data_IF_035991984843
#
_entry.id   IF_035991984843
#
_cell.length_a   1.000
_cell.length_b   1.000
_cell.length_c   1.000
_cell.angle_alpha   90.00
_cell.angle_beta   90.00
_cell.angle_gamma   90.00
#
_symmetry.space_group_name_H-M   'P 1'
#
loop_
_entity.id
_entity.type
_entity.pdbx_description
1 polymer ?
#
# COMPACT_ATOMS: atom_id res chain seq x y z
N UNK A 1 -11.69 27.68 39.68
CA UNK A 1 -12.16 26.76 38.56
C UNK A 1 -11.92 27.88 37.31
N UNK A 2 -10.76 26.67 36.55
CA UNK A 2 -10.35 27.12 35.40
C UNK A 2 -11.16 26.04 34.65
N UNK A 3 -12.26 27.31 34.05
CA UNK A 3 -12.96 26.51 32.58
C UNK A 3 -12.42 26.88 31.34
N UNK A 4 -11.58 25.70 31.33
CA UNK A 4 -10.62 25.54 29.68
C UNK A 4 -11.65 25.41 28.32
N UNK A 5 -11.27 26.61 27.20
CA UNK A 5 -12.41 27.09 26.27
C UNK A 5 -12.24 25.61 25.41
N UNK A 6 -13.48 25.15 24.94
CA UNK A 6 -13.63 24.21 24.33
C UNK A 6 -12.82 24.78 22.71
N UNK A 7 -12.12 23.82 22.19
CA UNK A 7 -11.15 24.26 20.84
C UNK A 7 -12.62 24.27 20.11
N UNK A 8 -12.69 25.13 19.20
CA UNK A 8 -14.07 25.09 17.83
C UNK A 8 -13.54 23.90 17.30
N UNK A 9 -14.48 23.60 16.51
CA UNK A 9 -14.88 22.19 15.97
C UNK A 9 -14.05 22.08 14.53
N UNK A 10 -13.72 23.25 14.02
CA UNK A 10 -12.91 22.99 12.79
C UNK A 10 -11.50 23.23 13.04
N UNK A 11 -10.69 23.79 14.51
CA UNK A 11 -9.56 23.50 14.81
C UNK A 11 -9.09 21.79 15.13
N UNK A 12 -10.80 21.08 15.61
CA UNK A 12 -10.48 20.10 16.10
C UNK A 12 -10.53 18.79 14.66
N UNK A 13 -11.50 19.02 13.59
CA UNK A 13 -11.44 18.46 12.71
C UNK A 13 -10.03 18.80 11.50
N UNK A 14 -9.66 19.70 11.81
CA UNK A 14 -8.25 20.46 10.66
C UNK A 14 -7.39 19.50 11.82
N UNK A 15 -6.89 19.25 13.17
CA UNK A 15 -6.28 18.28 13.68
C UNK A 15 -6.68 16.96 13.75
N UNK A 16 -7.33 16.23 13.47
CA UNK A 16 -8.02 14.90 13.02
C UNK A 16 -7.39 14.84 11.97
N UNK A 17 -7.75 15.40 10.91
CA UNK A 17 -7.50 15.75 9.19
C UNK A 17 -5.94 15.19 8.88
N UNK A 18 -5.31 16.43 9.80
CA UNK A 18 -3.76 16.56 9.49
C UNK A 18 -2.94 15.00 10.75
N UNK A 19 -4.00 14.69 11.44
CA UNK A 19 -3.34 13.13 12.04
C UNK A 19 -3.27 11.83 11.33
N UNK A 20 -5.23 12.04 10.56
CA UNK A 20 -5.25 11.00 9.94
C UNK A 20 -4.29 11.13 8.58
N UNK A 21 -4.36 12.13 8.24
CA UNK A 21 -2.97 12.33 6.52
C UNK A 21 -1.51 11.96 7.05
N UNK A 22 -1.15 12.31 8.60
CA UNK A 22 -0.03 11.64 9.27
C UNK A 22 0.06 10.64 9.52
N UNK A 23 -1.09 9.63 9.73
CA UNK A 23 -1.18 8.57 10.67
C UNK A 23 -1.27 7.38 9.27
N UNK A 24 -1.65 7.64 8.15
CA UNK A 24 -2.06 6.55 7.16
C UNK A 24 -0.55 5.69 7.18
N UNK A 25 -0.54 4.99 7.19
CA UNK A 25 0.32 3.86 7.05
C UNK A 25 -0.08 2.62 6.49
N UNK A 26 0.41 1.98 5.80
CA UNK A 26 -0.21 0.44 5.45
C UNK A 26 1.22 -0.88 5.44
N UNK A 27 1.09 -1.78 6.65
CA UNK A 27 1.67 -2.73 6.41
C UNK A 27 1.44 -4.11 5.30
N UNK A 28 2.25 -4.13 4.46
CA UNK A 28 2.95 -4.36 3.17
C UNK A 28 3.09 -5.78 3.99
N UNK A 29 2.99 -7.04 3.27
CA UNK A 29 3.37 -8.83 3.92
C UNK A 29 3.89 -9.75 2.77
N UNK A 30 4.47 -10.28 3.27
CA UNK A 30 4.64 -11.77 1.90
C UNK A 30 5.78 -11.11 0.59
N UNK A 31 6.24 -12.32 0.81
CA UNK A 31 7.84 -11.57 -0.09
C UNK A 31 7.34 -11.33 -1.26
N UNK A 32 6.82 -11.58 -2.42
CA UNK A 32 6.66 -10.47 -3.38
C UNK A 32 6.29 -8.95 -3.29
N UNK A 33 5.00 -9.07 -2.62
CA UNK A 33 4.53 -7.25 -2.27
C UNK A 33 5.56 -6.39 -1.70
N UNK A 34 6.37 -7.01 -0.96
CA UNK A 34 7.78 -6.66 -0.04
C UNK A 34 8.65 -6.20 -0.87
N UNK A 35 9.18 -7.31 -1.63
CA UNK A 35 10.21 -6.86 -2.65
C UNK A 35 9.99 -5.76 -3.58
N UNK A 36 8.46 -5.94 -4.44
CA UNK A 36 7.74 -5.09 -5.33
C UNK A 36 8.26 -3.59 -4.53
N UNK A 37 7.52 -3.34 -3.81
CA UNK A 37 7.64 -2.06 -2.53
C UNK A 37 9.05 -1.83 -2.05
N UNK A 38 9.67 -2.26 -2.05
CA UNK A 38 11.52 -2.29 -1.73
C UNK A 38 11.47 -1.55 -2.39
N UNK A 39 11.90 -2.26 -3.91
CA UNK A 39 12.38 -2.07 -5.47
C UNK A 39 11.48 -0.43 -5.63
N UNK A 40 10.31 0.04 -5.75
CA UNK A 40 9.17 0.89 -6.02
C UNK A 40 10.11 2.31 -5.61
N UNK A 41 10.90 3.35 -5.96
CA UNK A 41 11.35 4.44 -5.83
C UNK A 41 10.00 4.87 -5.53
N UNK A 42 9.07 5.59 -5.48
CA UNK A 42 7.90 5.94 -5.35
C UNK A 42 7.81 5.85 -3.89
N UNK A 43 7.56 4.67 -3.66
CA UNK A 43 7.14 4.40 -2.35
C UNK A 43 7.90 4.56 -1.32
N UNK A 44 7.63 4.90 -0.07
CA UNK A 44 7.72 5.86 1.19
C UNK A 44 8.01 4.60 1.96
N UNK A 45 9.26 3.64 2.34
CA UNK A 45 9.48 2.77 3.52
C UNK A 45 9.11 3.91 4.57
N UNK A 46 9.11 2.81 5.60
CA UNK A 46 9.09 3.65 7.02
C UNK A 46 9.95 2.51 7.80
N UNK A 47 9.30 1.12 7.89
CA UNK A 47 9.76 0.34 8.95
C UNK A 47 9.85 -1.28 8.27
N UNK A 48 10.69 -2.11 8.03
CA UNK A 48 11.17 -3.26 7.28
C UNK A 48 11.50 -3.98 8.32
N UNK A 49 10.55 -5.34 8.87
CA UNK A 49 10.35 -6.14 9.36
C UNK A 49 10.82 -7.56 8.68
N UNK A 50 11.88 -8.45 8.90
CA UNK A 50 12.33 -9.59 8.31
C UNK A 50 12.43 -10.71 9.50
N UNK A 51 12.32 -11.97 9.05
CA UNK A 51 12.86 -13.44 9.54
C UNK A 51 14.15 -13.16 8.36
N UNK A 52 14.86 -14.22 9.48
CA UNK A 52 16.45 -14.15 8.39
C UNK A 52 16.03 -14.90 7.15
N UNK A 53 15.48 -15.98 7.26
CA UNK A 53 14.99 -16.55 5.81
C UNK A 53 14.41 -16.01 4.73
N UNK A 54 13.37 -14.84 5.33
CA UNK A 54 13.24 -13.51 4.24
C UNK A 54 13.87 -12.71 3.97
N UNK A 55 15.38 -12.68 4.81
CA UNK A 55 16.40 -11.12 4.28
C UNK A 55 16.56 -11.76 3.64
N UNK A 56 17.58 -13.09 3.87
CA UNK A 56 18.22 -14.15 2.98
C UNK A 56 17.67 -14.12 1.13
N UNK A 57 16.28 -13.88 0.82
CA UNK A 57 15.62 -13.74 -0.60
C UNK A 57 15.56 -12.49 -1.10
N UNK A 58 15.54 -11.67 0.03
CA UNK A 58 14.69 -9.80 -0.52
C UNK A 58 16.68 -9.29 -0.03
N UNK A 59 17.24 -10.22 0.04
CA UNK A 59 18.80 -8.86 0.29
C UNK A 59 18.85 -8.48 -0.61
N UNK A 60 18.92 -8.56 -1.80
CA UNK A 60 19.27 -7.06 -3.15
C UNK A 60 18.31 -6.37 -3.54
N UNK A 61 16.68 -6.65 -2.62
CA UNK A 61 15.82 -5.80 -2.45
C UNK A 61 16.51 -4.80 -1.73
N UNK A 62 16.70 -5.31 -0.66
CA UNK A 62 16.98 -4.65 0.81
C UNK A 62 18.13 -3.49 0.61
N UNK A 63 19.09 -4.18 -0.47
CA UNK A 63 20.44 -3.31 -0.53
C UNK A 63 19.83 -2.09 -1.77
N UNK A 64 19.32 -2.28 -2.42
CA UNK A 64 18.88 -1.36 -3.70
C UNK A 64 17.53 -0.36 -2.75
N UNK A 65 16.95 -0.49 -1.83
CA UNK A 65 16.06 0.31 -1.34
C UNK A 65 16.88 1.03 0.24
N UNK A 66 18.04 0.89 0.19
CA UNK A 66 19.23 1.57 1.36
C UNK A 66 17.93 1.42 2.73
N UNK A 67 17.37 0.64 3.15
CA UNK A 67 16.70 0.39 4.40
C UNK A 67 17.55 -0.85 5.39
N UNK A 68 17.48 -0.20 6.32
CA UNK A 68 17.65 -0.99 7.47
C UNK A 68 16.77 -2.10 7.94
N UNK A 69 16.87 -3.26 8.04
CA UNK A 69 15.77 -4.13 8.47
C UNK A 69 15.86 -4.50 10.01
N UNK A 70 15.24 -4.80 10.58
CA UNK A 70 14.90 -5.33 11.60
C UNK A 70 14.84 -6.96 11.31
N UNK A 71 15.88 -7.76 11.81
CA UNK A 71 15.36 -8.84 11.68
C UNK A 71 15.23 -9.85 13.02
N UNK A 72 14.01 -10.32 12.86
CA UNK A 72 13.64 -10.89 14.10
C UNK A 72 13.43 -12.78 13.80
N UNK A 73 12.96 -13.10 15.02
CA UNK A 73 13.06 -14.85 15.16
C UNK A 73 11.68 -14.65 14.75
N UNK A 74 11.07 -15.69 13.86
CA UNK A 74 9.67 -16.09 13.39
C UNK A 74 8.94 -16.14 14.58
N UNK A 75 9.37 -16.66 16.01
CA UNK A 75 8.43 -16.88 16.89
C UNK A 75 7.92 -15.40 17.75
N UNK A 76 8.69 -14.61 17.58
CA UNK A 76 8.78 -12.68 17.53
C UNK A 76 8.13 -12.05 16.35
N UNK A 77 8.03 -12.52 15.46
CA UNK A 77 7.71 -11.66 14.22
C UNK A 77 6.21 -10.78 14.85
N UNK A 78 5.53 -10.12 15.01
CA UNK A 78 4.85 -9.15 15.64
C UNK A 78 4.69 -7.75 14.72
N UNK A 79 3.92 -7.50 14.25
CA UNK A 79 3.24 -6.52 13.29
C UNK A 79 1.87 -6.33 13.24
N UNK A 80 1.05 -5.12 12.86
CA UNK A 80 0.02 -4.99 12.60
C UNK A 80 -0.93 -5.37 11.67
N UNK A 81 -0.56 -6.74 11.45
CA UNK A 81 -1.16 -7.24 10.63
C UNK A 81 -2.65 -8.39 10.96
N UNK A 82 -3.50 -8.63 10.16
CA UNK A 82 -4.79 -9.16 10.50
C UNK A 82 -4.22 -10.28 10.93
N UNK A 83 -4.38 -11.22 11.87
CA UNK A 83 -4.41 -12.87 12.54
C UNK A 83 -4.65 -13.85 11.34
N UNK A 84 -3.73 -14.48 10.88
CA UNK A 84 -4.05 -15.59 10.19
C UNK A 84 -3.34 -15.01 8.63
N UNK A 85 -2.81 -14.18 8.70
CA UNK A 85 -1.95 -13.14 7.21
C UNK A 85 -0.83 -13.99 7.27
N UNK A 86 -0.59 -14.85 5.71
CA UNK A 86 0.32 -15.67 5.66
C UNK A 86 1.23 -14.51 5.14
N UNK A 87 2.33 -14.50 5.76
CA UNK A 87 3.80 -12.96 6.04
C UNK A 87 4.40 -13.24 5.10
N UNK A 88 4.69 -14.61 5.37
CA UNK A 88 6.20 -15.50 5.21
C UNK A 88 7.63 -14.87 5.64
N UNK A 89 7.34 -14.37 6.34
CA UNK A 89 8.45 -13.74 7.27
C UNK A 89 9.02 -12.01 6.66
N UNK A 90 7.84 -11.79 6.15
CA UNK A 90 8.57 -10.05 5.37
C UNK A 90 7.27 -9.07 5.59
N UNK A 91 7.37 -8.22 6.37
CA UNK A 91 6.90 -7.08 6.90
C UNK A 91 7.39 -5.87 6.44
N UNK A 92 6.42 -4.76 5.78
CA UNK A 92 7.12 -2.96 5.28
C UNK A 92 5.92 -2.46 5.61
N UNK A 93 6.48 -1.64 6.44
CA UNK A 93 5.35 -0.43 6.97
C UNK A 93 5.86 0.98 5.79
N UNK A 94 4.57 0.88 4.39
CA UNK A 94 4.80 2.09 3.87
C UNK A 94 4.05 3.50 3.98
N UNK A 95 3.79 4.49 3.41
CA UNK A 95 2.74 5.32 3.16
C UNK A 95 2.21 4.66 1.53
N UNK A 96 0.79 4.75 1.61
CA UNK A 96 0.08 5.04 0.29
C UNK A 96 0.87 5.28 -0.86
N UNK A 97 0.49 4.78 -2.10
CA UNK A 97 1.18 5.74 -3.49
C UNK A 97 -0.12 6.55 -3.53
N UNK A 98 0.88 7.66 -4.11
CA UNK A 98 0.43 8.99 -4.70
C UNK A 98 0.32 8.92 -6.73
N UNK A 99 -0.87 8.39 -6.99
CA UNK A 99 -0.72 8.30 -8.50
C UNK A 99 -0.52 9.54 -9.29
N UNK A 100 -1.37 10.09 -8.34
CA UNK A 100 -2.01 11.95 -8.95
C UNK A 100 -3.20 12.41 -9.32
N UNK A 101 -3.53 12.46 -10.18
CA UNK A 101 -5.08 13.12 -10.28
C UNK A 101 -5.64 12.19 -11.73
N UNK A 102 -6.61 11.59 -11.49
CA UNK A 102 -7.10 10.60 -12.78
C UNK A 102 -6.89 11.34 -13.99
N UNK A 103 -7.14 12.17 -14.62
CA UNK A 103 -7.12 13.37 -15.58
C UNK A 103 -5.82 12.73 -16.28
N UNK A 104 -4.77 13.36 -15.17
CA UNK A 104 -3.07 13.42 -15.82
C UNK A 104 -2.79 11.76 -16.07
N UNK A 105 -3.53 10.55 -15.25
CA UNK A 105 -3.12 9.01 -15.29
C UNK A 105 -3.52 8.78 -16.74
N UNK A 106 -4.90 8.97 -16.93
CA UNK A 106 -5.96 8.63 -18.12
C UNK A 106 -5.59 9.21 -19.19
N UNK A 107 -4.71 10.06 -19.45
CA UNK A 107 -4.44 10.46 -20.31
C UNK A 107 -2.80 10.19 -21.26
N UNK A 108 -1.81 9.88 -20.35
CA UNK A 108 -0.22 9.34 -20.43
C UNK A 108 -0.31 7.87 -21.10
N UNK A 109 0.40 8.15 -21.63
CA UNK A 109 1.07 7.10 -22.53
C UNK A 109 0.52 6.78 -23.96
N UNK A 110 1.07 6.01 -24.47
CA UNK A 110 0.74 5.67 -26.06
C UNK A 110 -0.34 4.96 -26.84
N UNK A 111 -0.64 4.52 -27.46
CA UNK A 111 -1.72 3.91 -27.65
C UNK A 111 -3.41 4.01 -27.28
N UNK A 112 -4.09 3.37 -27.94
CA UNK A 112 -5.82 3.59 -27.11
C UNK A 112 -5.67 3.02 -25.42
N UNK A 113 -6.37 4.02 -24.71
CA UNK A 113 -6.44 4.32 -23.52
C UNK A 113 -7.43 3.20 -22.75
N UNK A 114 -6.71 2.20 -22.18
CA UNK A 114 -7.66 1.10 -21.43
C UNK A 114 -7.79 1.31 -19.90
N UNK A 115 -9.22 1.75 -19.72
CA UNK A 115 -9.31 1.98 -18.53
C UNK A 115 -10.19 1.25 -17.94
N UNK A 116 -10.01 1.05 -16.61
CA UNK A 116 -10.49 -0.30 -15.73
C UNK A 116 -11.51 0.39 -14.64
N UNK A 117 -12.90 0.81 -14.98
CA UNK A 117 -13.77 1.13 -13.89
C UNK A 117 -14.10 -0.10 -13.00
N UNK A 118 -14.24 0.13 -11.10
CA UNK A 118 -14.73 -0.75 -10.34
C UNK A 118 -15.83 0.07 -9.80
N UNK A 119 -17.11 -0.74 -9.84
CA UNK A 119 -18.32 -0.15 -9.56
C UNK A 119 -18.67 -1.02 -7.93
N UNK A 120 -18.20 -0.44 -6.85
CA UNK A 120 -18.85 -1.07 -5.91
C UNK A 120 -17.73 -2.20 -5.11
N UNK A 121 -16.83 -3.02 -6.20
CA UNK A 121 -15.39 -3.44 -5.65
C UNK A 121 -14.99 -3.56 -3.99
N UNK A 122 -15.47 -3.86 -3.10
CA UNK A 122 -14.69 -3.76 -1.82
C UNK A 122 -14.14 -4.68 -1.04
N UNK A 123 -13.99 -6.15 -1.54
CA UNK A 123 -13.18 -7.07 -1.29
C UNK A 123 -11.43 -6.95 -2.12
N UNK A 124 -11.07 -6.92 -1.38
CA UNK A 124 -9.54 -6.55 -1.42
C UNK A 124 -9.21 -7.58 -1.98
N UNK A 125 -9.20 -9.24 -2.00
CA UNK A 125 -8.75 -9.87 -3.15
C UNK A 125 -9.09 -9.86 -4.34
N UNK A 126 -10.20 -9.74 -5.16
CA UNK A 126 -11.03 -9.41 -6.23
C UNK A 126 -10.52 -7.97 -6.56
N UNK A 127 -10.02 -6.94 -6.03
CA UNK A 127 -9.34 -5.65 -6.80
C UNK A 127 -7.83 -6.38 -6.64
N UNK A 128 -7.03 -6.49 -5.87
CA UNK A 128 -5.78 -7.11 -5.96
C UNK A 128 -5.87 -8.01 -7.13
N UNK A 129 -7.05 -8.90 -7.72
CA UNK A 129 -6.68 -9.99 -9.04
C UNK A 129 -7.17 -8.71 -9.91
N UNK A 130 -7.67 -8.05 -10.24
CA UNK A 130 -8.31 -7.19 -11.63
C UNK A 130 -7.13 -6.02 -11.67
N UNK A 131 -6.09 -5.45 -10.41
CA UNK A 131 -5.10 -4.83 -10.47
C UNK A 131 -3.93 -6.14 -11.43
N UNK A 132 -3.47 -6.88 -11.29
CA UNK A 132 -2.85 -8.12 -11.60
C UNK A 132 -3.39 -8.28 -13.49
N UNK A 133 -4.44 -8.49 -13.42
CA UNK A 133 -4.88 -8.35 -14.75
C UNK A 133 -4.85 -6.92 -15.91
N UNK A 134 -5.46 -5.64 -15.49
CA UNK A 134 -4.76 -4.18 -15.18
C UNK A 134 -3.57 -4.27 -16.04
N UNK A 135 -2.79 -4.43 -14.96
CA UNK A 135 -0.94 -4.59 -15.55
C UNK A 135 -0.74 -5.55 -16.94
N UNK A 136 -1.39 -6.88 -17.08
CA UNK A 136 -0.58 -7.35 -18.25
C UNK A 136 -1.99 -6.79 -19.13
N UNK A 137 -2.29 -6.36 -19.52
CA UNK A 137 -3.70 -6.05 -20.28
C UNK A 137 -3.11 -4.25 -20.44
N UNK A 138 -2.15 -3.91 -20.00
CA UNK A 138 -1.21 -2.50 -20.45
C UNK A 138 -2.45 -1.44 -19.82
N UNK A 139 -3.28 -1.55 -19.46
CA UNK A 139 -4.66 -0.47 -18.85
C UNK A 139 -3.38 0.48 -17.87
N UNK A 140 -4.24 1.73 -18.54
CA UNK A 140 -3.67 3.11 -17.91
C UNK A 140 -3.81 2.92 -16.13
N UNK A 141 -5.29 2.92 -15.87
CA UNK A 141 -5.56 3.20 -14.31
C UNK A 141 -6.83 1.98 -14.08
N UNK A 142 -6.85 1.33 -12.80
CA UNK A 142 -7.77 1.10 -12.46
C UNK A 142 -8.38 1.78 -11.67
N UNK A 143 -9.85 2.39 -11.61
CA UNK A 143 -10.34 3.32 -10.99
C UNK A 143 -11.67 2.66 -9.84
N UNK A 144 -11.40 3.35 -8.72
CA UNK A 144 -13.00 3.32 -7.35
C UNK A 144 -13.59 4.21 -7.35
N UNK A 145 -14.48 3.90 -6.83
CA UNK A 145 -15.28 5.32 -6.08
C UNK A 145 -14.49 5.46 -4.93
N UNK A 146 -14.65 6.73 -4.24
CA UNK A 146 -14.03 6.93 -3.13
C UNK A 146 -14.22 6.48 -1.97
N UNK A 147 -16.36 6.27 -2.06
CA UNK A 147 -16.46 5.09 -1.42
C UNK A 147 -17.00 4.00 -1.55
N UNK A 148 -16.88 3.21 -0.72
CA UNK A 148 -17.36 1.66 -0.93
C UNK A 148 -16.32 0.79 -2.21
N UNK A 149 -15.21 0.94 -1.81
CA UNK A 149 -14.06 0.47 -2.06
C UNK A 149 -13.26 0.03 -1.24
N UNK A 150 -12.32 -0.93 -1.87
CA UNK A 150 -11.22 -1.64 -1.05
C UNK A 150 -10.17 -0.79 -1.05
N UNK A 151 -9.47 -0.08 0.28
CA UNK A 151 -8.28 0.55 0.17
C UNK A 151 -7.08 -0.03 0.28
N UNK A 152 -6.08 0.40 0.08
CA UNK A 152 -4.84 -0.13 -0.41
C UNK A 152 -4.82 -0.82 1.00
N UNK A 153 -4.39 -1.84 1.34
CA UNK A 153 -3.99 -2.58 2.42
C UNK A 153 -3.54 -3.76 2.06
N UNK A 154 -2.40 -4.40 3.12
CA UNK A 154 -1.91 -5.07 3.31
C UNK A 154 -1.98 -6.81 1.87
N UNK A 155 -3.52 -6.82 2.19
CA UNK A 155 -4.21 -7.97 1.95
C UNK A 155 -4.17 -7.56 -0.03
N UNK A 156 -4.58 -6.82 -0.38
CA UNK A 156 -5.11 -6.15 -1.83
C UNK A 156 -3.10 -6.67 -2.49
N UNK A 157 -2.35 -5.65 -1.49
CA UNK A 157 -1.19 -5.91 -1.82
C UNK A 157 -0.47 -6.93 -2.11
N UNK A 158 -0.74 -8.00 -1.30
CA UNK A 158 -0.23 -9.69 -1.10
C UNK A 158 -1.06 -9.84 -2.63
N UNK A 159 -2.38 -9.81 -2.76
CA UNK A 159 -3.26 -10.91 -3.94
C UNK A 159 -2.89 -9.86 -4.96
N UNK A 160 -2.38 -8.63 -5.48
CA UNK A 160 -1.94 -8.30 -6.45
C UNK A 160 -0.52 -8.36 -7.11
N UNK A 161 -0.38 -9.28 -6.13
CA UNK A 161 1.45 -9.88 -6.26
C UNK A 161 2.19 -8.65 -7.18
N UNK A 162 2.85 -7.42 -6.56
CA UNK A 162 3.45 -6.67 -6.84
C UNK A 162 2.77 -5.66 -8.16
N UNK A 163 1.38 -5.83 -8.52
CA UNK A 163 0.92 -5.07 -9.65
C UNK A 163 0.64 -3.94 -8.86
N UNK A 164 0.03 -3.67 -7.58
CA UNK A 164 -0.07 -2.32 -6.90
C UNK A 164 0.96 -0.97 -6.97
N UNK A 165 2.27 -1.63 -7.41
CA UNK A 165 3.52 -1.07 -6.98
C UNK A 165 3.71 0.01 -8.47
N UNK A 166 3.22 -0.50 -9.77
CA UNK A 166 3.32 -0.10 -11.01
C UNK A 166 1.92 0.32 -12.02
N UNK A 167 0.53 -0.94 -11.14
CA UNK A 167 -0.84 -0.51 -11.66
C UNK A 167 -1.12 0.97 -11.00
N UNK A 168 -2.03 1.58 -11.66
CA UNK A 168 -2.03 2.96 -10.94
C UNK A 168 -3.79 2.66 -11.00
N UNK A 169 -3.92 2.45 -9.32
CA UNK A 169 -5.32 2.56 -8.46
C UNK A 169 -5.95 3.84 -7.80
N UNK A 170 -7.62 4.31 -8.66
CA UNK A 170 -7.34 5.83 -7.81
C UNK A 170 -8.80 5.84 -7.77
#
# INVERSE_FOLDING_TARGET
MSGGAKKPTWVIDKERAKRAAAAETVWLFGLHAVRDALVNPNRVKLRLVLTKNAYDKLAEAVEQAGIEPEIVDPRKFSVPIDEGSVHQGAALEVKPLNWGRLADVAISGEGAPLVVLLDRVTDPHNVGAVLRSAEVFGARAVIAPRHHSAPETGALAKTASGALERQPYL
#
